data_IF_685200676006
#
_entry.id   IF_685200676006
#
_cell.length_a   1.000
_cell.length_b   1.000
_cell.length_c   1.000
_cell.angle_alpha   90.00
_cell.angle_beta   90.00
_cell.angle_gamma   90.00
#
_symmetry.space_group_name_H-M   'P 1'
#
loop_
_entity.id
_entity.type
_entity.pdbx_description
1 polymer ?
#
# COMPACT_ATOMS: atom_id res chain seq x y z
N UNK A 1 1.62 -9.92 -21.85
CA UNK A 1 1.50 -11.38 -20.67
C UNK A 1 0.00 -10.92 -19.68
N UNK A 2 -0.24 -12.84 -19.24
CA UNK A 2 -1.48 -12.38 -18.32
C UNK A 2 -0.83 -12.11 -17.12
N UNK A 3 -2.13 -11.75 -16.49
CA UNK A 3 -2.20 -10.63 -15.04
C UNK A 3 -2.99 -11.80 -14.32
N UNK A 4 -2.77 -12.50 -13.19
CA UNK A 4 -4.11 -13.39 -12.92
C UNK A 4 -3.88 -12.77 -11.01
N UNK A 5 -5.38 -12.06 -10.87
CA UNK A 5 -6.02 -11.52 -10.31
C UNK A 5 -6.40 -12.77 -9.09
N UNK A 6 -6.41 -13.16 -7.92
CA UNK A 6 -6.22 -14.03 -7.22
C UNK A 6 -7.12 -13.75 -6.11
N UNK A 7 -8.91 -13.81 -5.78
CA UNK A 7 -9.77 -13.46 -4.57
C UNK A 7 -11.15 -13.58 -5.28
N UNK A 8 -12.01 -13.35 -4.35
CA UNK A 8 -13.35 -12.69 -5.26
C UNK A 8 -13.95 -11.62 -4.16
N UNK A 9 -12.93 -10.99 -3.58
CA UNK A 9 -13.40 -9.93 -2.53
C UNK A 9 -13.76 -8.54 -3.80
N UNK A 10 -14.00 -7.45 -2.65
CA UNK A 10 -14.10 -5.93 -3.60
C UNK A 10 -12.89 -5.70 -4.21
N UNK A 11 -11.62 -5.85 -3.76
CA UNK A 11 -10.77 -5.25 -4.32
C UNK A 11 -10.64 -6.47 -5.06
N UNK A 12 -10.42 -7.19 -5.17
CA UNK A 12 -10.13 -8.32 -6.52
C UNK A 12 -10.92 -7.71 -7.50
N UNK A 13 -12.42 -8.07 -7.34
CA UNK A 13 -13.41 -6.91 -8.69
C UNK A 13 -12.98 -5.68 -8.82
N UNK A 14 -12.31 -4.94 -8.38
CA UNK A 14 -11.99 -3.36 -8.51
C UNK A 14 -11.07 -3.66 -9.21
N UNK A 15 -9.96 -4.46 -9.53
CA UNK A 15 -8.53 -5.00 -10.07
C UNK A 15 -9.05 -5.51 -11.67
N UNK A 16 -10.25 -6.25 -11.67
CA UNK A 16 -10.51 -6.73 -12.60
C UNK A 16 -11.20 -5.10 -13.81
N UNK A 17 -12.12 -4.75 -12.81
CA UNK A 17 -12.80 -3.91 -13.78
C UNK A 17 -11.97 -2.29 -14.32
N UNK A 18 -11.47 -1.70 -13.02
CA UNK A 18 -10.53 -0.68 -12.97
C UNK A 18 -9.17 -0.35 -13.08
N UNK A 19 -8.22 -1.51 -13.57
CA UNK A 19 -6.85 -1.81 -14.05
C UNK A 19 -6.60 -0.12 -14.70
N UNK A 20 -5.45 0.22 -14.50
CA UNK A 20 -4.67 1.39 -15.53
C UNK A 20 -3.58 0.54 -16.62
N UNK A 21 -3.00 -0.53 -16.66
CA UNK A 21 -2.33 -1.74 -17.10
C UNK A 21 -3.37 -1.64 -18.91
N UNK A 22 -1.95 -1.35 -19.81
CA UNK A 22 -2.02 -1.45 -20.98
C UNK A 22 -2.74 -2.79 -21.91
N UNK A 23 -3.71 -2.72 -21.86
CA UNK A 23 -4.56 -4.27 -22.84
C UNK A 23 -3.90 -5.15 -24.11
N UNK A 24 -2.78 -3.91 -24.96
CA UNK A 24 -1.54 -4.53 -26.06
C UNK A 24 -0.69 -5.68 -25.40
N UNK A 25 0.18 -4.87 -23.74
CA UNK A 25 0.93 -5.79 -23.36
C UNK A 25 0.16 -6.89 -22.11
N UNK A 26 -1.00 -6.30 -21.52
CA UNK A 26 -1.33 -7.19 -20.11
C UNK A 26 -2.87 -7.67 -20.40
N UNK A 27 -3.00 -8.84 -20.36
CA UNK A 27 -4.23 -9.76 -20.29
C UNK A 27 -4.26 -10.29 -18.79
N UNK A 28 -5.44 -8.74 -18.21
CA UNK A 28 -5.89 -8.96 -16.84
C UNK A 28 -6.92 -10.01 -16.25
N UNK A 29 -7.13 -11.66 -16.25
CA UNK A 29 -8.06 -12.27 -15.82
C UNK A 29 -8.21 -12.38 -14.24
N UNK A 30 -9.34 -13.57 -14.07
CA UNK A 30 -9.52 -13.72 -12.94
C UNK A 30 -8.67 -14.99 -12.56
N UNK A 31 -8.24 -15.50 -11.53
CA UNK A 31 -7.57 -17.06 -11.46
C UNK A 31 -8.31 -18.20 -11.72
N UNK A 32 -9.53 -18.06 -11.41
CA UNK A 32 -10.12 -19.61 -12.22
C UNK A 32 -9.72 -20.06 -13.61
N UNK A 33 -9.87 -18.74 -14.04
CA UNK A 33 -9.86 -18.35 -15.90
C UNK A 33 -8.92 -18.06 -16.18
N UNK A 34 -7.69 -18.86 -16.18
CA UNK A 34 -6.32 -18.49 -16.61
C UNK A 34 -6.28 -20.23 -17.83
N UNK A 35 -5.86 -19.72 -18.51
CA UNK A 35 -6.15 -20.49 -19.91
C UNK A 35 -4.87 -21.44 -20.09
N UNK A 36 -3.59 -20.39 -19.83
CA UNK A 36 -1.95 -21.42 -19.62
C UNK A 36 -1.90 -21.81 -18.67
N UNK A 37 -1.84 -23.06 -17.77
CA UNK A 37 -1.32 -23.26 -16.95
C UNK A 37 0.01 -23.42 -16.43
N UNK A 38 0.98 -23.95 -17.81
CA UNK A 38 2.12 -24.03 -17.60
C UNK A 38 3.04 -22.44 -18.11
N UNK A 39 2.43 -21.48 -18.14
CA UNK A 39 2.78 -19.65 -18.58
C UNK A 39 3.49 -19.19 -17.59
N UNK A 40 4.68 -18.83 -17.29
CA UNK A 40 4.74 -17.24 -16.59
C UNK A 40 3.92 -16.16 -16.88
N UNK A 41 3.44 -16.06 -15.40
CA UNK A 41 2.63 -15.04 -15.38
C UNK A 41 2.94 -13.82 -14.45
N UNK A 42 2.25 -12.85 -13.85
CA UNK A 42 2.30 -11.95 -12.54
C UNK A 42 0.99 -12.55 -11.96
N UNK A 43 1.28 -12.54 -11.02
CA UNK A 43 0.31 -13.02 -9.82
C UNK A 43 -0.27 -11.99 -9.20
N UNK A 44 -1.46 -11.20 -8.47
CA UNK A 44 -1.74 -10.76 -7.74
C UNK A 44 -2.99 -10.86 -6.23
N UNK A 45 -2.07 -11.11 -5.66
CA UNK A 45 -3.34 -11.66 -4.60
C UNK A 45 -3.69 -10.70 -3.58
N UNK A 46 -5.16 -10.43 -3.58
CA UNK A 46 -6.54 -10.05 -3.47
C UNK A 46 -7.22 -10.71 -2.17
N UNK A 47 -7.14 -11.82 -1.78
CA UNK A 47 -7.81 -13.16 -1.42
C UNK A 47 -7.55 -13.25 0.48
N UNK A 48 -8.43 -14.07 0.56
CA UNK A 48 -8.30 -14.08 2.04
C UNK A 48 -7.30 -15.21 2.23
N UNK A 49 -6.87 -15.11 1.29
CA UNK A 49 -5.28 -16.68 1.38
C UNK A 49 -6.07 -18.52 1.03
N UNK A 50 -6.99 -18.38 0.69
CA UNK A 50 -8.01 -20.41 0.72
C UNK A 50 -7.24 -20.66 -0.48
N UNK A 51 -6.51 -19.49 -1.61
CA UNK A 51 -6.26 -19.92 -2.89
C UNK A 51 -4.89 -19.87 -2.55
N UNK A 52 -4.27 -19.33 -1.79
CA UNK A 52 -2.62 -19.22 -1.49
C UNK A 52 -1.70 -20.67 -2.20
N UNK A 53 -2.16 -21.69 -1.47
CA UNK A 53 -1.69 -23.11 -1.60
C UNK A 53 -1.10 -23.49 -3.23
N UNK A 54 -2.89 -23.16 -3.92
CA UNK A 54 -2.47 -23.55 -5.03
C UNK A 54 -1.56 -22.84 -6.26
N UNK A 55 -1.87 -20.88 -5.43
CA UNK A 55 -1.10 -20.20 -6.16
C UNK A 55 0.79 -20.10 -5.84
N UNK A 56 0.67 -20.68 -4.80
CA UNK A 56 2.23 -20.69 -4.30
C UNK A 56 2.62 -22.00 -5.58
N UNK A 57 2.30 -23.25 -5.41
CA UNK A 57 2.65 -24.14 -6.35
C UNK A 57 2.34 -23.42 -8.26
N UNK A 58 1.83 -22.93 -8.68
CA UNK A 58 2.33 -22.83 -10.07
C UNK A 58 3.19 -21.38 -10.06
N UNK A 59 3.19 -20.73 -8.70
CA UNK A 59 4.59 -19.44 -8.99
C UNK A 59 5.53 -20.38 -8.57
N UNK A 60 5.72 -21.67 -8.18
CA UNK A 60 6.76 -22.11 -7.72
C UNK A 60 7.27 -23.07 -9.31
N UNK A 61 6.28 -23.66 -9.98
CA UNK A 61 6.44 -24.54 -11.13
C UNK A 61 6.57 -23.30 -12.28
N UNK A 62 5.96 -22.12 -12.63
CA UNK A 62 6.66 -21.10 -13.63
C UNK A 62 7.09 -20.12 -13.41
N UNK A 63 8.00 -19.75 -12.35
CA UNK A 63 9.34 -18.70 -11.78
C UNK A 63 8.23 -17.50 -12.58
N UNK A 64 6.69 -17.49 -12.04
CA UNK A 64 6.28 -16.33 -11.49
C UNK A 64 6.00 -15.78 -10.39
N UNK A 65 5.84 -14.03 -10.71
CA UNK A 65 5.80 -13.34 -9.56
C UNK A 65 4.94 -13.17 -9.10
N UNK A 66 4.67 -13.13 -7.55
CA UNK A 66 3.59 -13.50 -6.59
C UNK A 66 3.63 -11.49 -6.21
N UNK A 67 2.28 -10.58 -6.29
CA UNK A 67 2.29 -9.57 -5.58
C UNK A 67 1.02 -9.91 -4.46
N UNK A 68 1.58 -9.82 -3.66
CA UNK A 68 0.75 -9.95 -2.22
C UNK A 68 0.55 -8.64 -1.13
N UNK A 69 -1.19 -8.74 -1.83
CA UNK A 69 -2.18 -7.36 -1.45
C UNK A 69 -2.60 -7.29 -0.10
N UNK A 70 -2.60 -9.00 0.78
CA UNK A 70 -3.04 -8.95 1.94
C UNK A 70 -2.22 -8.92 3.37
N UNK A 71 -2.20 -7.83 4.12
CA UNK A 71 -1.54 -7.87 5.19
C UNK A 71 -1.68 -9.47 6.45
N UNK A 72 -0.94 -9.81 7.18
CA UNK A 72 -0.80 -10.78 8.02
C UNK A 72 -0.51 -12.45 7.08
N UNK A 73 -0.14 -12.05 5.67
CA UNK A 73 0.00 -13.45 5.01
C UNK A 73 1.16 -14.57 5.52
N UNK A 74 1.17 -15.43 5.16
CA UNK A 74 1.78 -16.50 5.25
C UNK A 74 3.16 -16.16 4.37
N UNK A 75 2.95 -15.23 3.10
CA UNK A 75 3.79 -15.26 2.31
C UNK A 75 4.96 -13.84 3.18
N UNK A 76 4.38 -13.61 4.78
CA UNK A 76 5.56 -12.52 5.03
C UNK A 76 6.18 -13.26 5.57
N UNK A 77 6.65 -14.56 5.61
CA UNK A 77 7.50 -15.32 6.98
C UNK A 77 7.69 -16.62 6.09
N UNK A 78 7.18 -16.82 5.05
CA UNK A 78 7.91 -18.09 4.21
C UNK A 78 9.23 -17.29 3.22
N UNK A 79 9.58 -18.71 3.17
CA UNK A 79 10.97 -18.54 2.09
C UNK A 79 10.21 -19.60 0.36
N UNK A 80 10.35 -18.51 -0.96
CA UNK A 80 10.24 -19.25 -1.95
C UNK A 80 11.05 -19.43 -2.81
N UNK A 81 11.22 -19.92 -3.59
CA UNK A 81 11.84 -19.91 -4.73
C UNK A 81 11.44 -19.25 -6.68
N UNK A 82 10.74 -18.01 -6.14
CA UNK A 82 9.80 -17.29 -7.03
C UNK A 82 9.76 -16.17 -6.05
N UNK A 83 10.19 -14.65 -7.02
CA UNK A 83 9.63 -13.74 -6.56
C UNK A 83 8.85 -13.07 -5.69
N UNK A 84 8.53 -12.75 -4.60
CA UNK A 84 7.31 -12.40 -3.97
C UNK A 84 7.12 -11.04 -3.78
N UNK A 85 6.64 -9.84 -4.13
CA UNK A 85 6.50 -8.48 -3.75
C UNK A 85 5.14 -8.38 -3.06
N UNK A 86 5.83 -7.71 -1.63
CA UNK A 86 4.92 -7.61 -0.68
C UNK A 86 4.55 -5.97 -0.49
N UNK A 87 3.37 -5.75 -0.66
CA UNK A 87 2.54 -4.70 -1.16
C UNK A 87 1.02 -4.63 -0.20
N UNK A 88 1.04 -4.59 1.57
CA UNK A 88 -0.27 -4.34 1.56
C UNK A 88 -1.02 -2.66 2.02
N UNK A 89 0.25 -1.98 1.19
CA UNK A 89 -0.61 -1.14 0.81
C UNK A 89 0.22 -0.29 -0.56
N UNK A 90 -1.24 -0.47 -1.28
CA UNK A 90 -0.95 0.25 -2.85
C UNK A 90 -0.93 1.69 -3.39
N UNK A 91 -1.62 2.78 -1.99
CA UNK A 91 -1.09 4.27 -2.34
C UNK A 91 0.18 4.90 -2.10
N UNK A 92 0.58 4.87 -3.74
CA UNK A 92 1.87 5.05 -3.99
C UNK A 92 2.78 6.09 -3.94
N UNK A 93 1.73 7.27 -3.82
CA UNK A 93 2.12 8.61 -3.39
C UNK A 93 2.43 8.74 -1.29
N UNK A 94 0.99 8.15 -0.86
CA UNK A 94 1.98 7.96 0.34
C UNK A 94 2.86 6.76 0.86
N UNK A 95 3.23 5.90 0.09
CA UNK A 95 4.46 5.10 0.23
C UNK A 95 5.75 6.22 0.31
N UNK A 96 5.62 6.68 -0.82
CA UNK A 96 6.52 7.51 -1.12
C UNK A 96 6.91 8.19 0.20
N UNK A 97 5.90 9.36 0.30
CA UNK A 97 5.93 10.39 1.52
C UNK A 97 6.59 9.15 2.63
N UNK A 98 6.20 8.31 3.15
CA UNK A 98 6.60 7.58 4.23
C UNK A 98 7.38 7.12 4.04
N UNK A 99 8.59 6.56 3.28
CA UNK A 99 9.68 6.23 2.21
C UNK A 99 10.46 7.42 2.33
N UNK A 100 10.38 8.51 2.56
CA UNK A 100 10.66 9.83 2.39
C UNK A 100 10.99 10.30 4.20
N UNK A 101 9.91 10.11 4.78
CA UNK A 101 10.17 10.11 6.42
C UNK A 101 11.04 8.93 6.96
N UNK A 102 11.03 7.94 6.46
CA UNK A 102 11.89 7.05 6.78
C UNK A 102 13.03 7.35 6.91
N UNK A 103 13.70 7.53 5.47
CA UNK A 103 15.29 7.90 5.06
C UNK A 103 15.43 9.29 5.70
N UNK A 104 14.35 10.14 6.06
CA UNK A 104 15.22 11.25 6.27
C UNK A 104 15.14 12.24 7.76
N UNK A 105 13.89 11.10 8.13
CA UNK A 105 13.45 11.50 9.70
C UNK A 105 13.85 11.82 10.92
N UNK A 106 14.98 11.14 10.65
CA UNK A 106 16.32 11.31 11.84
C UNK A 106 16.85 12.76 11.97
N UNK A 107 16.91 13.63 10.69
CA UNK A 107 17.63 15.17 10.55
C UNK A 107 16.91 15.84 11.30
N UNK A 108 15.36 15.26 11.73
CA UNK A 108 14.66 16.55 12.39
C UNK A 108 14.67 16.52 14.01
N UNK A 109 15.18 15.59 14.81
CA UNK A 109 15.47 14.98 16.09
C UNK A 109 14.99 16.10 17.22
N UNK A 110 15.88 16.97 16.74
CA UNK A 110 15.44 17.83 18.08
C UNK A 110 15.20 19.27 17.59
N UNK A 111 14.03 19.20 16.61
CA UNK A 111 12.71 19.83 16.64
C UNK A 111 11.71 19.54 17.56
N UNK A 112 11.09 20.30 17.76
CA UNK A 112 9.12 20.13 18.40
C UNK A 112 8.62 19.18 17.15
N UNK A 113 8.15 18.10 17.06
CA UNK A 113 7.80 17.60 16.25
C UNK A 113 5.86 16.77 16.71
N UNK A 114 4.76 17.20 15.91
CA UNK A 114 3.17 16.87 16.02
C UNK A 114 2.70 15.61 15.23
N UNK A 115 2.43 14.57 15.42
CA UNK A 115 1.47 13.32 14.31
C UNK A 115 0.21 13.78 14.58
N UNK A 116 -0.81 14.00 13.61
CA UNK A 116 -2.09 14.34 13.60
C UNK A 116 -2.68 13.43 12.67
N UNK A 117 -3.49 12.55 13.26
CA UNK A 117 -4.27 11.45 12.03
C UNK A 117 -5.94 11.73 12.31
N UNK A 118 -6.26 11.70 11.45
CA UNK A 118 -8.29 11.39 10.89
C UNK A 118 -8.62 10.25 10.56
N UNK A 119 -9.57 9.86 10.93
CA UNK A 119 -10.16 8.53 10.31
C UNK A 119 -11.73 8.88 10.80
N UNK A 120 -12.70 8.24 9.96
CA UNK A 120 -14.42 8.09 10.75
C UNK A 120 -13.99 7.96 11.93
N UNK A 121 -15.01 8.23 12.82
CA UNK A 121 -15.37 7.99 14.36
C UNK A 121 -15.56 6.65 14.65
N UNK A 122 -15.65 5.61 13.50
CA UNK A 122 -16.04 3.96 14.46
C UNK A 122 -14.79 3.27 13.70
N UNK A 123 -13.39 4.05 13.60
CA UNK A 123 -12.01 3.36 13.03
C UNK A 123 -11.86 2.94 14.86
N UNK A 124 -11.68 1.96 15.54
CA UNK A 124 -10.74 1.80 16.74
C UNK A 124 -9.55 1.01 16.49
N UNK A 125 -9.55 0.71 14.98
CA UNK A 125 -8.06 -0.45 14.65
C UNK A 125 -7.13 0.69 14.79
N UNK A 126 -5.44 0.61 15.68
CA UNK A 126 -4.61 1.20 14.98
C UNK A 126 -4.30 1.88 13.83
N UNK A 127 -3.96 3.12 13.77
CA UNK A 127 -3.46 4.37 12.80
C UNK A 127 -1.90 4.09 12.35
N UNK A 128 -2.18 2.89 11.82
CA UNK A 128 -0.39 2.55 11.00
C UNK A 128 0.45 2.78 10.30
N UNK A 129 -0.42 3.93 9.43
CA UNK A 129 0.55 4.37 8.81
C UNK A 129 0.82 6.13 9.86
N UNK A 130 -0.03 6.13 10.40
CA UNK A 130 0.00 7.26 11.57
C UNK A 130 1.72 7.30 12.62
N UNK A 131 1.48 5.75 13.04
CA UNK A 131 2.44 4.81 13.99
C UNK A 131 3.88 4.90 12.79
N UNK A 132 3.95 4.56 11.70
CA UNK A 132 4.86 4.85 11.43
C UNK A 132 5.18 5.85 10.44
N UNK A 133 4.65 6.70 9.95
CA UNK A 133 4.74 8.28 10.65
C UNK A 133 5.66 8.73 12.06
N UNK A 134 5.13 8.57 13.26
CA UNK A 134 5.83 8.49 14.56
C UNK A 134 7.35 8.40 14.16
N UNK A 135 6.97 7.12 14.19
CA UNK A 135 8.07 6.36 14.21
C UNK A 135 9.44 6.58 13.70
N UNK A 136 8.97 6.93 12.25
CA UNK A 136 9.82 7.66 10.79
C UNK A 136 10.78 8.60 11.60
N UNK A 137 9.93 9.68 12.62
CA UNK A 137 10.15 10.98 12.94
C UNK A 137 10.90 10.83 14.96
N UNK A 138 10.59 9.82 15.30
CA UNK A 138 10.67 9.44 16.61
C UNK A 138 9.97 9.98 17.62
N UNK A 139 8.67 10.22 17.08
CA UNK A 139 7.62 10.52 17.99
C UNK A 139 6.89 9.21 18.64
N UNK A 140 6.66 9.15 19.68
CA UNK A 140 6.10 8.18 20.83
C UNK A 140 5.06 7.68 20.09
N UNK A 141 4.37 6.80 19.97
CA UNK A 141 3.14 6.52 19.82
C UNK A 141 1.72 6.88 20.00
N UNK A 142 2.16 6.99 21.77
CA UNK A 142 1.11 7.34 22.36
C UNK A 142 0.63 9.03 22.09
N UNK A 143 1.85 9.67 21.76
CA UNK A 143 1.70 11.23 21.27
C UNK A 143 1.09 11.46 20.42
N UNK A 144 0.76 10.38 19.24
CA UNK A 144 -0.06 10.80 17.77
C UNK A 144 -1.81 11.03 18.48
N UNK A 145 -1.87 12.64 17.85
CA UNK A 145 -3.29 12.72 17.99
C UNK A 145 -4.36 12.12 17.23
N UNK A 146 -4.95 11.10 17.23
CA UNK A 146 -6.46 11.04 16.58
C UNK A 146 -7.68 11.87 16.73
N UNK A 147 -7.80 12.51 15.67
CA UNK A 147 -8.94 13.20 15.69
C UNK A 147 -10.26 12.48 15.23
N UNK A 148 -11.50 12.12 16.03
CA UNK A 148 -12.98 11.16 15.60
C UNK A 148 -13.62 12.25 15.42
N UNK A 149 -14.23 13.20 16.48
CA UNK A 149 -14.95 14.44 16.63
C UNK A 149 -15.38 14.83 15.23
N UNK A 150 -16.42 14.74 14.54
CA UNK A 150 -16.76 15.27 13.21
C UNK A 150 -17.17 16.71 12.90
N UNK A 151 -17.08 17.30 14.01
CA UNK A 151 -16.71 18.83 14.10
C UNK A 151 -15.30 19.65 14.11
N UNK A 152 -14.47 19.08 14.85
CA UNK A 152 -12.82 19.31 14.57
C UNK A 152 -12.63 18.96 13.11
N UNK A 153 -12.96 17.49 12.71
CA UNK A 153 -12.77 17.15 11.32
C UNK A 153 -12.97 18.22 10.16
N UNK A 154 -14.63 18.72 10.36
CA UNK A 154 -14.85 19.70 8.97
C UNK A 154 -13.90 20.78 9.34
N UNK A 155 -14.37 21.59 10.97
CA UNK A 155 -13.56 23.05 10.97
C UNK A 155 -11.67 22.99 11.48
N UNK A 156 -11.73 21.50 12.12
CA UNK A 156 -9.82 22.39 12.25
C UNK A 156 -9.43 21.65 11.08
N UNK A 157 -9.92 20.22 10.35
CA UNK A 157 -8.76 19.53 9.64
C UNK A 157 -9.41 20.01 8.01
N UNK A 158 -10.53 20.42 8.47
CA UNK A 158 -10.90 21.03 6.77
C UNK A 158 -11.39 19.28 5.63
N UNK A 159 -12.07 18.08 6.51
CA UNK A 159 -12.15 17.22 5.66
C UNK A 159 -13.76 17.52 5.29
N UNK A 160 -14.01 17.61 3.91
CA UNK A 160 -15.01 17.60 3.22
C UNK A 160 -16.41 17.04 4.02
N UNK A 161 -17.42 17.08 4.12
CA UNK A 161 -18.62 16.56 4.42
C UNK A 161 -19.40 15.12 4.05
N UNK A 162 -19.05 14.81 2.37
CA UNK A 162 -19.00 14.09 2.03
C UNK A 162 -18.11 12.97 2.03
N UNK A 163 -16.62 13.55 2.32
CA UNK A 163 -15.80 12.34 2.59
C UNK A 163 -15.55 11.99 4.44
N UNK A 164 -16.17 12.42 5.40
CA UNK A 164 -16.44 12.17 6.94
C UNK A 164 -16.73 11.11 7.04
N UNK A 165 -17.33 10.44 6.32
CA UNK A 165 -18.12 8.82 6.45
C UNK A 165 -16.66 7.95 6.06
N UNK A 166 -15.59 8.31 5.18
CA UNK A 166 -14.59 7.61 4.50
C UNK A 166 -13.05 8.39 4.13
N UNK A 167 -12.42 8.72 5.11
CA UNK A 167 -11.42 9.14 4.93
C UNK A 167 -9.96 8.99 5.78
N UNK A 168 -8.86 8.86 5.09
CA UNK A 168 -7.73 9.25 5.90
C UNK A 168 -6.70 10.25 5.44
N UNK A 169 -6.40 10.66 6.44
CA UNK A 169 -5.69 12.12 7.30
C UNK A 169 -5.10 12.14 8.09
N UNK A 170 -3.45 12.48 8.02
CA UNK A 170 -2.64 12.89 8.66
C UNK A 170 -1.76 14.21 8.22
N UNK A 171 -0.95 15.02 9.15
CA UNK A 171 -0.84 16.07 9.33
C UNK A 171 0.27 15.87 10.17
N UNK A 172 1.63 16.32 9.74
CA UNK A 172 3.10 16.35 10.48
C UNK A 172 3.33 17.81 10.60
N UNK A 173 3.51 18.22 11.91
CA UNK A 173 4.25 19.39 12.25
C UNK A 173 5.67 19.49 12.65
N UNK A 174 6.39 19.95 12.15
CA UNK A 174 7.83 20.35 12.74
C UNK A 174 8.52 21.67 13.01
N UNK A 175 8.96 22.16 13.87
CA UNK A 175 9.22 23.34 14.50
C UNK A 175 11.02 23.26 15.11
N UNK A 176 11.20 24.13 15.13
CA UNK A 176 12.60 25.03 15.77
C UNK A 176 12.38 26.24 16.11
N UNK A 177 11.80 26.71 16.43
CA UNK A 177 10.95 28.00 16.83
C UNK A 177 11.04 29.52 15.98
N UNK A 178 11.76 29.01 15.06
CA UNK A 178 12.20 29.84 13.84
C UNK A 178 11.50 29.67 12.55
N UNK A 179 11.55 28.53 12.16
CA UNK A 179 10.80 27.82 10.80
C UNK A 179 9.79 26.82 11.41
N UNK A 180 8.73 26.70 11.06
CA UNK A 180 7.85 25.36 10.86
C UNK A 180 7.45 25.11 9.54
N UNK A 181 7.60 24.14 9.27
CA UNK A 181 7.45 22.74 8.49
C UNK A 181 6.11 22.15 8.52
N UNK A 182 5.33 21.71 7.39
CA UNK A 182 3.53 21.17 7.71
C UNK A 182 3.63 20.25 6.50
N UNK A 183 3.24 19.05 6.49
CA UNK A 183 2.92 17.89 5.30
C UNK A 183 1.53 17.66 5.95
N UNK A 184 0.80 17.76 4.94
CA UNK A 184 -0.40 16.91 4.95
C UNK A 184 -0.73 15.63 3.97
N UNK A 185 -1.02 14.84 4.50
CA UNK A 185 -1.92 14.01 3.21
C UNK A 185 -3.44 13.73 3.49
N UNK A 186 -4.10 13.64 2.32
CA UNK A 186 -5.45 13.56 2.40
C UNK A 186 -5.76 12.87 1.26
N UNK A 187 -6.70 11.47 1.73
CA UNK A 187 -6.93 10.53 1.12
C UNK A 187 -8.85 10.42 1.22
N UNK A 188 -9.73 10.40 0.12
CA UNK A 188 -10.79 10.84 0.14
C UNK A 188 -11.25 9.79 -0.75
N UNK A 189 -12.73 9.44 -0.74
CA UNK A 189 -13.32 8.56 -1.55
C UNK A 189 -13.02 7.14 -1.74
N UNK A 190 -13.02 6.24 -2.97
CA UNK A 190 -12.70 4.98 -3.27
C UNK A 190 -10.79 4.88 -3.44
N UNK A 191 -10.45 4.75 -2.75
CA UNK A 191 -9.15 4.25 -2.35
C UNK A 191 -8.54 3.56 -3.79
N UNK A 192 -7.19 4.60 -4.33
CA UNK A 192 -7.38 4.07 -5.74
C UNK A 192 -6.45 2.82 -5.65
N UNK A 193 -6.82 1.47 -4.96
CA UNK A 193 -5.93 0.82 -5.15
C UNK A 193 -5.62 0.21 -6.76
N UNK A 194 -6.55 0.01 -7.54
CA UNK A 194 -6.70 -0.73 -8.99
C UNK A 194 -5.36 0.22 -9.46
N UNK A 195 -5.17 2.16 -9.39
CA UNK A 195 -3.96 2.34 -9.92
C UNK A 195 -2.81 2.19 -9.56
N UNK A 196 -2.68 1.99 -7.74
CA UNK A 196 -1.48 1.71 -7.82
C UNK A 196 -0.67 -0.11 -7.93
N UNK A 197 -1.59 -0.93 -8.02
CA UNK A 197 -1.66 -2.00 -8.10
C UNK A 197 -1.16 -1.97 -9.77
N UNK A 198 -1.76 -1.38 -10.63
CA UNK A 198 -1.55 -1.20 -12.12
C UNK A 198 -0.12 -0.61 -12.34
N UNK A 199 0.85 -0.26 -11.34
CA UNK A 199 1.86 0.55 -11.54
C UNK A 199 3.19 -0.63 -10.92
N UNK A 200 2.02 -1.06 -10.10
CA UNK A 200 3.28 -2.29 -8.88
C UNK A 200 3.50 -3.62 -10.00
N UNK A 201 2.35 -3.86 -11.04
CA UNK A 201 2.31 -5.03 -12.12
C UNK A 201 3.10 -4.39 -13.10
N UNK A 202 3.31 -3.10 -13.45
CA UNK A 202 4.02 -2.41 -14.41
C UNK A 202 5.62 -2.53 -13.62
N UNK A 203 5.77 -2.18 -12.87
CA UNK A 203 7.53 -2.34 -12.23
C UNK A 203 7.37 -4.08 -12.08
N UNK A 204 7.02 -4.43 -11.66
CA UNK A 204 7.54 -6.04 -12.22
C UNK A 204 7.46 -6.49 -13.56
N UNK A 205 6.73 -6.52 -14.20
CA UNK A 205 7.08 -6.80 -15.64
C UNK A 205 8.04 -6.02 -16.38
N UNK A 206 8.41 -4.76 -16.30
CA UNK A 206 9.63 -3.90 -16.50
C UNK A 206 11.06 -4.50 -16.02
N UNK A 207 10.71 -4.76 -14.42
CA UNK A 207 12.41 -4.82 -13.67
C UNK A 207 12.27 -6.70 -13.75
N UNK A 208 13.54 -7.61 -13.75
CA UNK A 208 13.97 -8.87 -13.71
C UNK A 208 14.04 -8.96 -12.58
N UNK A 209 13.32 -9.26 -12.18
CA UNK A 209 13.24 -9.81 -10.33
C UNK A 209 13.92 -11.22 -9.84
N UNK A 210 14.97 -11.10 -8.81
CA UNK A 210 15.42 -12.79 -8.51
C UNK A 210 14.39 -12.98 -7.61
N UNK A 211 14.58 -14.64 -7.23
CA UNK A 211 14.00 -15.32 -6.20
C UNK A 211 13.98 -14.84 -4.96
N UNK A 212 13.47 -13.86 -4.40
CA UNK A 212 13.36 -13.71 -3.23
C UNK A 212 11.97 -12.69 -3.08
N UNK A 213 11.94 -12.04 -1.65
CA UNK A 213 10.74 -11.68 -1.11
C UNK A 213 11.69 -9.56 -1.43
N UNK A 214 10.67 -9.48 -1.94
CA UNK A 214 10.50 -7.65 -1.77
C UNK A 214 9.48 -7.06 -0.85
N UNK A 215 10.20 -6.14 -0.29
CA UNK A 215 9.26 -4.80 -0.10
C UNK A 215 8.54 -3.67 -1.12
N UNK A 216 7.09 -3.26 -1.37
CA UNK A 216 7.52 -2.56 -2.49
C UNK A 216 8.25 -1.11 -1.46
N UNK A 217 8.20 -1.18 -0.72
CA UNK A 217 9.56 -0.03 -0.65
C UNK A 217 10.55 -0.17 -1.51
N UNK A 218 11.07 -0.90 -1.63
CA UNK A 218 12.55 -1.39 -2.28
C UNK A 218 12.21 -0.93 -3.83
N UNK A 219 11.05 -1.00 -4.24
CA UNK A 219 10.85 -0.53 -5.53
C UNK A 219 11.16 1.23 -5.40
N UNK A 220 10.28 1.74 -4.34
CA UNK A 220 10.19 3.28 -4.45
C UNK A 220 11.65 3.47 -4.39
N UNK A 221 12.65 2.78 -3.61
CA UNK A 221 13.85 3.34 -3.65
C UNK A 221 14.94 2.98 -4.61
N UNK A 222 14.62 2.08 -5.54
CA UNK A 222 15.15 1.65 -6.77
C UNK A 222 14.68 2.75 -7.44
N UNK A 223 13.44 3.67 -7.33
CA UNK A 223 12.82 4.57 -8.13
C UNK A 223 11.98 3.68 -9.46
N UNK A 224 11.62 2.81 -9.06
CA UNK A 224 10.86 1.67 -10.37
C UNK A 224 8.91 2.33 -9.89
N UNK A 225 8.62 2.96 -9.01
CA UNK A 225 7.68 3.64 -8.72
C UNK A 225 7.40 4.62 -8.50
#
# INVERSE_FOLDING_TARGET
MQVLVVGTGKLAAELLASHRLDPAACDVIAWPQRTRPDTRAIVVHAGSGRELPAVIAFCDATGSPLVELSTGSALETGSYDFPVVLCPNTNILMLKFMSMLDTSGHLFRDCRISVTESHQASKTSVPGTAVGIARSLGVPAHDIRSVRDPDAQRDVLQIPDDQLGRHAFHRVRIDDGACSLQFESRVYGASPYADGVSRIVEAVRQHALERRRYSVVEFIHNGWL
#
